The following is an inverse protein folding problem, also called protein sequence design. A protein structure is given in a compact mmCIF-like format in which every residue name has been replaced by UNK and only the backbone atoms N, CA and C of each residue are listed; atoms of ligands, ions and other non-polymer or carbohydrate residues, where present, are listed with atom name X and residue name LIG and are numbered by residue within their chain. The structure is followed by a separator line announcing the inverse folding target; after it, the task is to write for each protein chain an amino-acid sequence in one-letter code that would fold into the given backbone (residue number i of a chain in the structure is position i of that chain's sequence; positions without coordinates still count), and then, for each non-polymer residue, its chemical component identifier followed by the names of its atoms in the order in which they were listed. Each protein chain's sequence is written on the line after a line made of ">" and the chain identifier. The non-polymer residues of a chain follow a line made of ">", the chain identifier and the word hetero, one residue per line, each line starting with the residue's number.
data_IF_174547697753
#
_entry.id   IF_174547697753
#
_cell.length_a   1.000
_cell.length_b   1.000
_cell.length_c   1.000
_cell.angle_alpha   90.00
_cell.angle_beta   90.00
_cell.angle_gamma   90.00
#
_symmetry.space_group_name_H-M   'P 1'
#
loop_
_entity.id
_entity.type
_entity.pdbx_description
1 polymer ?
#
# COMPACT_ATOMS: atom_id res chain seq x y z
N UNK A 1 10.60 11.51 13.26
CA UNK A 1 9.24 12.18 12.52
C UNK A 1 10.00 12.71 11.18
N UNK A 2 9.52 12.11 10.22
CA UNK A 2 10.28 12.16 8.36
C UNK A 2 9.40 12.57 7.98
N UNK A 3 9.38 13.66 7.61
CA UNK A 3 8.36 13.96 6.33
C UNK A 3 8.57 13.66 5.48
N UNK A 4 7.24 12.76 4.64
CA UNK A 4 6.84 12.04 3.36
C UNK A 4 5.91 13.57 3.15
N UNK A 5 6.94 13.92 1.92
CA UNK A 5 6.48 14.88 0.82
C UNK A 5 4.71 14.63 0.99
N UNK A 6 3.81 15.29 0.73
CA UNK A 6 2.31 15.47 0.42
C UNK A 6 2.52 14.87 -1.37
N UNK A 7 2.63 13.48 -1.68
CA UNK A 7 2.05 13.24 -2.58
C UNK A 7 0.53 13.41 -2.85
N UNK A 8 -0.19 13.70 -3.95
CA UNK A 8 -1.34 14.67 -4.54
C UNK A 8 -1.74 13.74 -4.08
N UNK A 9 -2.74 13.71 -2.90
CA UNK A 9 -3.52 12.86 -1.65
C UNK A 9 -5.23 12.63 -3.04
N UNK A 10 -5.30 12.16 -3.30
CA UNK A 10 -6.72 11.66 -4.19
C UNK A 10 -7.49 11.14 -2.58
N UNK A 11 -8.57 11.54 -2.47
CA UNK A 11 -9.65 11.14 -1.63
C UNK A 11 -10.59 11.05 -2.76
N UNK A 12 -11.28 11.75 -3.08
CA UNK A 12 -12.64 11.47 -4.08
C UNK A 12 -12.31 10.01 -5.48
N UNK A 13 -13.46 9.33 -5.50
CA UNK A 13 -13.28 8.18 -5.87
C UNK A 13 -13.47 8.13 -7.43
N UNK A 14 -14.73 9.20 -7.88
CA UNK A 14 -14.60 9.32 -8.83
C UNK A 14 -13.54 10.38 -9.84
N UNK A 15 -13.07 11.07 -9.75
CA UNK A 15 -11.44 12.04 -9.65
C UNK A 15 -10.46 10.64 -9.80
N UNK A 16 -10.24 10.06 -9.13
CA UNK A 16 -9.33 8.94 -9.48
C UNK A 16 -9.69 8.02 -10.49
N UNK A 17 -11.13 7.78 -10.67
CA UNK A 17 -11.50 6.62 -11.90
C UNK A 17 -10.71 7.28 -13.43
N UNK A 18 -11.46 8.92 -13.40
CA UNK A 18 -11.00 9.71 -14.39
C UNK A 18 -9.47 9.74 -14.60
N UNK A 19 -8.58 9.90 -13.52
CA UNK A 19 -7.41 9.53 -14.20
C UNK A 19 -6.68 8.18 -14.48
N UNK A 20 -7.55 6.82 -14.12
CA UNK A 20 -7.20 6.03 -14.71
C UNK A 20 -7.64 5.36 -16.12
N UNK A 21 -8.97 5.94 -16.37
CA UNK A 21 -9.54 5.85 -17.36
C UNK A 21 -8.48 6.76 -18.32
N UNK A 22 -7.88 7.70 -18.59
CA UNK A 22 -7.25 8.68 -19.42
C UNK A 22 -5.79 7.39 -19.03
N UNK A 23 -5.12 6.64 -18.17
CA UNK A 23 -4.10 6.00 -18.37
C UNK A 23 -4.42 4.41 -18.60
N UNK A 24 -5.31 4.22 -18.66
CA UNK A 24 -5.40 2.85 -19.09
C UNK A 24 -5.20 1.82 -17.81
N UNK A 25 -5.02 2.08 -16.57
CA UNK A 25 -4.77 1.39 -15.63
C UNK A 25 -5.89 1.09 -14.20
N UNK A 26 -5.11 0.36 -13.28
CA UNK A 26 -6.44 -0.05 -12.45
C UNK A 26 -5.33 0.55 -10.93
N UNK A 27 -4.24 1.49 -11.41
CA UNK A 27 -3.72 1.92 -10.07
C UNK A 27 -2.99 2.95 -10.58
N UNK A 28 -2.78 4.67 -10.33
CA UNK A 28 -2.16 5.81 -10.32
C UNK A 28 -0.41 5.15 -9.46
N UNK A 29 0.28 5.07 -9.91
CA UNK A 29 2.12 5.10 -9.76
C UNK A 29 2.28 6.62 -8.79
N UNK A 30 2.69 6.67 -7.47
CA UNK A 30 3.02 8.05 -7.37
C UNK A 30 4.53 8.22 -6.92
N UNK A 31 5.47 8.47 -8.35
CA UNK A 31 6.90 8.41 -7.32
C UNK A 31 7.27 9.48 -8.72
N UNK A 32 7.93 10.19 -8.57
CA UNK A 32 8.68 11.75 -9.43
C UNK A 32 9.97 11.07 -9.56
N UNK A 33 9.98 11.22 -10.64
CA UNK A 33 11.30 10.51 -11.83
C UNK A 33 12.05 9.14 -11.35
N UNK A 34 11.46 7.90 -10.23
CA UNK A 34 12.12 7.09 -9.97
C UNK A 34 10.28 6.20 -9.55
N UNK A 35 9.37 6.13 -10.72
CA UNK A 35 8.70 5.28 -11.03
C UNK A 35 9.12 4.01 -11.47
N UNK A 36 10.58 3.76 -11.42
CA UNK A 36 11.29 2.40 -11.84
C UNK A 36 10.92 1.45 -10.92
N UNK A 37 9.56 0.26 -11.37
CA UNK A 37 9.59 -0.49 -10.13
C UNK A 37 10.86 -1.80 -11.36
N UNK A 38 11.35 -2.92 -10.78
CA UNK A 38 11.47 -3.07 -8.86
C UNK A 38 11.37 -2.11 -8.29
N UNK A 39 11.46 -2.20 -7.03
CA UNK A 39 12.21 -1.30 -5.92
C UNK A 39 11.71 -2.08 -4.62
N UNK A 40 12.54 -1.05 -3.93
CA UNK A 40 12.43 -1.58 -1.64
C UNK A 40 10.81 -1.19 -1.45
N UNK A 41 10.08 -0.31 -2.04
CA UNK A 41 8.63 0.64 -2.17
C UNK A 41 8.50 1.56 -2.92
N UNK A 42 6.39 1.17 -3.14
CA UNK A 42 5.44 2.04 -4.18
C UNK A 42 4.87 2.52 -3.61
N UNK A 43 4.68 3.60 -3.95
CA UNK A 43 3.41 4.48 -3.30
C UNK A 43 2.63 4.63 -4.65
N UNK A 44 1.40 4.36 -4.38
CA UNK A 44 0.27 4.25 -5.15
C UNK A 44 -1.08 4.72 -4.59
N UNK A 45 -2.00 4.65 -5.32
CA UNK A 45 -3.39 5.25 -4.92
C UNK A 45 -4.29 4.10 -6.12
N UNK A 46 -5.29 3.69 -5.53
CA UNK A 46 -6.21 2.75 -6.08
C UNK A 46 -7.85 2.65 -5.14
N UNK A 47 -8.91 2.60 -5.91
CA UNK A 47 -10.07 1.76 -5.44
C UNK A 47 -9.99 0.85 -4.72
N UNK A 48 -10.44 0.52 -3.65
CA UNK A 48 -10.88 -0.29 -2.99
C UNK A 48 -12.30 -0.35 -1.78
N UNK A 49 -12.80 -0.86 -0.91
CA UNK A 49 -13.61 -0.68 -0.29
C UNK A 49 -12.76 -0.48 1.40
N UNK A 50 -13.55 0.03 2.74
CA UNK A 50 -12.93 -0.14 3.83
C UNK A 50 -14.55 0.06 4.54
N UNK A 51 -14.81 -1.32 4.69
CA UNK A 51 -16.14 -1.68 5.40
C UNK A 51 -17.66 -1.25 4.43
N UNK A 52 -17.54 -1.84 3.78
CA UNK A 52 -18.02 -1.38 2.62
C UNK A 52 -18.59 -0.47 1.44
N UNK A 53 -17.82 0.42 2.59
CA UNK A 53 -18.10 1.84 1.61
C UNK A 53 -16.98 2.22 0.34
N UNK A 54 -17.37 2.54 -0.98
CA UNK A 54 -16.03 2.95 -1.43
C UNK A 54 -15.29 4.09 -1.13
N UNK A 55 -13.54 3.53 -1.42
CA UNK A 55 -12.29 4.71 -0.79
C UNK A 55 -11.69 4.52 -1.77
N UNK A 56 -10.44 5.78 -1.89
CA UNK A 56 -9.27 5.66 -2.53
C UNK A 56 -8.33 5.30 -1.03
N UNK A 57 -7.87 4.87 -1.66
CA UNK A 57 -6.12 3.77 -0.88
C UNK A 57 -5.12 4.65 -1.23
N UNK A 58 -4.40 5.63 -0.62
CA UNK A 58 -3.17 6.06 -0.68
C UNK A 58 -2.16 5.42 -0.06
N UNK A 59 -2.22 4.60 -0.80
CA UNK A 59 -0.95 3.23 -0.62
C UNK A 59 0.56 3.26 -0.44
N UNK A 60 1.27 2.92 0.61
CA UNK A 60 2.64 2.38 0.50
C UNK A 60 2.45 0.91 0.74
N UNK A 61 3.81 0.22 -0.50
CA UNK A 61 3.98 -1.62 -0.63
C UNK A 61 5.29 -1.15 -0.27
N UNK A 62 5.53 -1.79 0.49
CA UNK A 62 6.93 -1.71 0.90
C UNK A 62 7.50 -3.55 1.22
N UNK A 63 8.66 -3.88 0.92
CA UNK A 63 9.57 -4.93 1.57
C UNK A 63 9.44 -4.74 3.00
N UNK A 64 9.75 -6.18 3.99
CA UNK A 64 10.03 -6.16 5.19
C UNK A 64 11.02 -5.73 5.23
N UNK A 65 12.49 -5.53 4.78
CA UNK A 65 13.74 -4.89 4.53
C UNK A 65 13.59 -3.46 5.16
N UNK A 66 12.56 -2.64 4.29
CA UNK A 66 12.65 -1.03 3.75
C UNK A 66 11.49 -0.59 5.03
N UNK A 67 10.75 -1.80 5.57
CA UNK A 67 10.05 -1.56 7.28
C UNK A 67 11.00 -1.44 8.15
N UNK A 68 11.60 -2.76 8.28
CA UNK A 68 12.79 -2.84 9.44
C UNK A 68 13.38 -1.45 9.96
N UNK A 69 14.13 -1.02 8.15
CA UNK A 69 14.92 0.33 8.11
C UNK A 69 14.35 1.56 8.98
N UNK A 70 13.02 1.62 8.61
CA UNK A 70 12.37 2.52 9.12
C UNK A 70 11.92 2.78 10.49
N UNK A 71 11.66 1.46 11.30
CA UNK A 71 11.12 1.53 12.53
C UNK A 71 11.92 0.76 13.63
N UNK A 72 13.16 0.44 13.21
CA UNK A 72 14.52 0.34 14.45
C UNK A 72 13.48 -0.94 15.59
N UNK A 73 13.33 -1.93 14.63
CA UNK A 73 12.61 -2.89 15.26
C UNK A 73 13.18 -3.69 16.27
N UNK A 74 13.17 -3.99 17.34
CA UNK A 74 13.73 -4.88 18.32
C UNK A 74 13.45 -6.08 17.95
N UNK A 75 12.18 -6.67 16.95
CA UNK A 75 11.94 -7.72 16.89
C UNK A 75 11.39 -8.36 15.19
N UNK A 76 11.82 -9.52 14.88
CA UNK A 76 11.62 -9.54 13.17
C UNK A 76 10.10 -9.37 12.85
N UNK A 77 10.31 -8.35 11.83
CA UNK A 77 9.16 -7.93 11.26
C UNK A 77 8.40 -8.99 10.23
N UNK A 78 6.67 -9.05 10.71
CA UNK A 78 5.86 -9.57 10.03
C UNK A 78 5.28 -8.99 9.20
N UNK A 79 4.63 -9.64 8.27
CA UNK A 79 3.98 -9.31 7.19
C UNK A 79 2.68 -8.10 7.58
N UNK A 80 2.34 -7.59 6.95
CA UNK A 80 1.26 -6.66 8.02
C UNK A 80 0.97 -6.26 7.03
N UNK A 81 -0.71 -5.10 6.89
CA UNK A 81 -1.88 -4.25 6.38
C UNK A 81 -1.92 -3.71 7.85
N UNK A 82 -1.46 -1.92 7.57
CA UNK A 82 -1.94 -1.08 8.52
C UNK A 82 -2.48 0.19 7.63
N UNK A 83 -3.87 0.58 8.39
CA UNK A 83 -5.29 1.28 7.92
C UNK A 83 -5.15 2.55 9.05
N UNK A 84 -4.26 3.83 8.26
CA UNK A 84 -4.88 4.90 8.65
C UNK A 84 -5.86 5.63 8.05
N UNK A 85 -6.41 6.38 9.09
CA UNK A 85 -7.83 7.07 8.46
C UNK A 85 -7.68 8.54 8.97
N UNK A 86 -7.11 9.56 8.23
CA UNK A 86 -6.71 11.20 8.85
C UNK A 86 -7.35 12.37 8.11
N UNK A 87 -8.70 12.86 8.82
CA UNK A 87 -9.57 14.02 7.78
C UNK A 87 -9.98 12.93 6.93
N UNK A 88 -10.31 12.11 6.96
CA UNK A 88 -10.83 11.91 5.54
C UNK A 88 -10.07 10.81 4.64
N UNK A 89 -8.83 11.09 4.56
CA UNK A 89 -7.74 10.39 3.82
C UNK A 89 -7.93 8.86 4.08
N UNK A 90 -7.63 7.56 3.27
CA UNK A 90 -7.68 6.46 3.92
C UNK A 90 -6.48 6.23 3.64
N UNK A 91 -5.29 5.94 4.53
CA UNK A 91 -3.69 5.09 4.16
C UNK A 91 -3.77 4.44 4.42
N UNK A 92 -2.91 3.74 3.65
CA UNK A 92 -3.01 2.01 3.50
C UNK A 92 -1.29 1.80 3.43
N UNK A 93 -0.45 0.81 4.65
CA UNK A 93 0.83 0.49 4.31
C UNK A 93 1.03 -1.16 4.36
N UNK A 94 1.35 -1.71 3.70
CA UNK A 94 1.49 -2.80 3.40
C UNK A 94 3.05 -3.46 3.03
N UNK A 95 3.13 -4.04 4.14
CA UNK A 95 4.17 -4.77 4.28
C UNK A 95 4.62 -5.67 3.72
N UNK A 96 5.46 -6.44 3.38
CA UNK A 96 5.45 -7.66 2.57
C UNK A 96 6.65 -8.49 2.79
N UNK A 97 6.78 -10.14 2.25
CA UNK A 97 8.04 -10.80 2.59
C UNK A 97 8.23 -10.94 1.46
N UNK A 98 8.67 -9.90 0.60
CA UNK A 98 9.14 -10.13 -0.57
C UNK A 98 10.40 -9.28 -0.62
N UNK A 99 11.44 -9.51 -1.83
CA UNK A 99 13.03 -9.40 -2.59
C UNK A 99 12.66 -7.48 -2.74
N UNK A 100 11.89 -7.49 -3.76
CA UNK A 100 11.47 -6.00 -4.08
C UNK A 100 9.76 -6.13 -4.57
N UNK A 101 9.65 -5.22 -4.58
CA UNK A 101 8.33 -4.58 -5.21
C UNK A 101 8.03 -4.36 -6.61
N UNK A 102 7.39 -5.39 -7.01
CA UNK A 102 7.68 -4.85 -8.92
C UNK A 102 5.67 -5.26 -9.10
N UNK A 103 5.19 -5.28 -10.75
CA UNK A 103 4.25 -5.11 -11.01
C UNK A 103 2.86 -5.95 -10.64
N UNK A 104 3.83 -7.18 -10.75
CA UNK A 104 3.05 -8.63 -9.91
C UNK A 104 2.72 -8.16 -8.61
N UNK A 105 3.71 -7.79 -7.37
CA UNK A 105 3.29 -8.24 -6.29
C UNK A 105 2.42 -6.79 -6.24
N UNK A 106 2.62 -5.75 -6.63
CA UNK A 106 1.50 -4.55 -6.64
C UNK A 106 0.26 -5.14 -7.19
N UNK A 107 -0.16 -5.74 -8.00
CA UNK A 107 -1.58 -6.21 -8.75
C UNK A 107 -1.63 -7.64 -7.55
N UNK A 108 -0.94 -8.43 -7.35
CA UNK A 108 -1.80 -8.84 -6.10
C UNK A 108 -2.37 -8.78 -4.96
N UNK A 109 -1.45 -7.59 -5.01
CA UNK A 109 -1.63 -6.92 -3.25
C UNK A 109 -2.70 -6.36 -3.60
N UNK A 110 -3.01 -5.68 -4.92
CA UNK A 110 -4.49 -4.74 -4.79
C UNK A 110 -5.74 -5.85 -4.78
N UNK A 111 -5.02 -6.96 -5.51
CA UNK A 111 -6.38 -7.59 -5.40
C UNK A 111 -6.73 -8.30 -3.59
N UNK A 112 -5.50 -8.78 -3.32
CA UNK A 112 -6.05 -8.91 -1.58
C UNK A 112 -6.26 -7.79 -1.27
N UNK A 113 -6.30 -6.95 -1.41
CA UNK A 113 -6.85 -5.73 -0.27
C UNK A 113 -8.46 -5.63 -0.98
N UNK A 114 -8.76 -5.47 -2.41
CA UNK A 114 -10.13 -5.41 -2.84
C UNK A 114 -10.92 -6.73 -2.30
N UNK A 115 -10.53 -7.91 -2.01
CA UNK A 115 -11.10 -9.32 -1.67
C UNK A 115 -11.41 -9.50 -0.12
N UNK A 116 -10.44 -8.32 1.11
CA UNK A 116 -10.48 -8.69 2.44
C UNK A 116 -11.60 -7.85 2.91
N UNK A 117 -12.67 -8.90 3.29
CA UNK A 117 -14.03 -8.24 3.86
C UNK A 117 -13.90 -7.95 5.11
N UNK A 118 -12.51 -7.91 5.63
CA UNK A 118 -12.16 -7.57 6.98
C UNK A 118 -11.35 -6.85 7.33
N UNK A 119 -11.32 -5.62 6.20
CA UNK A 119 -10.13 -4.73 7.06
C UNK A 119 -11.06 -3.85 7.49
N UNK A 120 -10.18 -3.19 8.93
CA UNK A 120 -10.40 -2.03 9.66
C UNK A 120 -9.18 -1.22 9.88
N UNK A 121 -9.74 0.19 10.29
CA UNK A 121 -8.14 0.64 10.91
C UNK A 121 -7.27 0.22 11.69
N UNK A 122 -6.38 0.37 11.92
CA UNK A 122 -5.24 -0.08 12.69
C UNK A 122 -4.07 -1.26 12.05
N UNK A 123 -3.63 -1.91 12.63
CA UNK A 123 -2.53 -2.93 12.09
C UNK A 123 -2.65 -3.74 12.59
N UNK A 124 -2.50 -4.69 11.08
CA UNK A 124 -3.31 -6.08 11.04
C UNK A 124 -2.15 -7.14 10.29
N UNK A 125 -1.43 -8.37 11.09
CA UNK A 125 0.06 -9.03 11.26
C UNK A 125 -0.80 -10.31 10.45
N UNK A 126 0.05 -10.80 9.40
CA UNK A 126 -0.83 -12.21 8.80
C UNK A 126 0.65 -12.79 8.25
N UNK A 127 0.12 -13.78 7.83
CA UNK A 127 0.92 -15.16 7.31
C UNK A 127 1.75 -15.34 8.22
N UNK A 128 2.69 -16.75 8.49
CA UNK A 128 3.96 -17.20 8.74
C UNK A 128 5.16 -16.99 8.24
N UNK A 129 6.50 -16.32 8.72
CA UNK A 129 7.45 -16.80 8.28
C UNK A 129 7.15 -18.44 7.55
N UNK A 130 7.14 -18.73 6.47
CA UNK A 130 7.85 -20.34 5.99
C UNK A 130 9.67 -19.91 6.93
N UNK A 131 9.39 -20.62 8.09
CA UNK A 131 11.14 -20.85 8.55
C UNK A 131 11.46 -21.64 7.48
N UNK A 132 12.33 -21.05 6.54
CA UNK A 132 13.34 -21.74 5.65
C UNK A 132 14.73 -22.02 6.90
N UNK A 133 14.29 -23.32 7.33
CA UNK A 133 15.22 -24.19 8.15
C UNK A 133 17.11 -24.27 7.72
#
# INVERSE_FOLDING_TARGET
>A
MKNATPLNTITDVCVLQTLLDEQGGQYLLSGGVSGALPSARAYLQFEGCLQGNPVVWNACILTLEAYAAEHAVAVDPQQSIEIEVVQGVHWLKVALNVAQIDRAVIERTIIMIRKYKRLRAGRHEYGARSKTQ
#
